data_IF_665207138619
#
_entry.id   IF_665207138619
#
_cell.length_a   1.000
_cell.length_b   1.000
_cell.length_c   1.000
_cell.angle_alpha   90.00
_cell.angle_beta   90.00
_cell.angle_gamma   90.00
#
_symmetry.space_group_name_H-M   'P 1'
#
loop_
_entity.id
_entity.type
_entity.pdbx_description
1 polymer ?
#
# COMPACT_ATOMS: atom_id res chain seq x y z
N UNK A 1 30.29 14.36 -37.02
CA UNK A 1 28.98 14.88 -36.84
C UNK A 1 28.18 13.76 -35.76
N UNK A 2 27.82 14.52 -34.92
CA UNK A 2 27.70 14.11 -33.64
C UNK A 2 26.82 13.14 -33.09
N UNK A 3 27.48 12.53 -31.82
CA UNK A 3 26.51 11.30 -31.27
C UNK A 3 25.50 11.60 -30.62
N UNK A 4 24.46 10.92 -31.59
CA UNK A 4 22.63 10.43 -31.51
C UNK A 4 22.52 10.04 -30.14
N UNK A 5 23.17 10.97 -29.20
CA UNK A 5 22.44 10.74 -27.83
C UNK A 5 20.81 10.67 -27.41
N UNK A 6 20.45 9.57 -27.37
CA UNK A 6 19.27 10.12 -26.53
C UNK A 6 19.41 9.13 -24.90
N UNK A 7 19.86 9.88 -23.94
CA UNK A 7 19.85 9.53 -22.94
C UNK A 7 18.96 10.04 -22.05
N UNK A 8 17.83 9.46 -22.42
CA UNK A 8 15.78 10.00 -22.00
C UNK A 8 15.13 8.82 -21.52
N UNK A 9 15.64 7.62 -21.71
CA UNK A 9 14.38 6.49 -21.88
C UNK A 9 14.84 5.76 -20.20
N UNK A 10 15.12 6.74 -19.56
CA UNK A 10 15.19 5.71 -18.00
C UNK A 10 14.14 4.78 -17.90
N UNK A 11 14.54 3.57 -18.58
CA UNK A 11 13.73 2.50 -18.25
C UNK A 11 13.16 2.17 -16.59
N UNK A 12 11.68 1.91 -16.54
CA UNK A 12 11.52 2.13 -15.32
C UNK A 12 11.54 1.51 -14.13
N UNK A 13 12.76 1.65 -13.42
CA UNK A 13 13.39 0.78 -12.20
C UNK A 13 12.62 -0.04 -11.85
N UNK A 14 12.59 -1.06 -12.01
CA UNK A 14 12.20 -2.06 -10.76
C UNK A 14 11.96 -1.71 -9.71
N UNK A 15 11.31 -0.69 -8.85
CA UNK A 15 11.16 -0.51 -7.29
C UNK A 15 11.15 -1.71 -6.60
N UNK A 16 12.57 -2.54 -6.65
CA UNK A 16 12.64 -3.70 -5.47
C UNK A 16 11.66 -2.70 -4.02
N UNK A 17 10.65 -3.30 -3.59
CA UNK A 17 10.07 -2.50 -2.62
C UNK A 17 10.51 -3.55 -1.38
N UNK A 18 11.71 -3.09 -1.08
CA UNK A 18 11.83 -2.68 0.14
C UNK A 18 11.33 -1.93 0.97
N UNK A 19 10.36 -2.88 2.21
CA UNK A 19 9.89 -2.23 2.71
C UNK A 19 9.30 -0.54 3.22
N UNK A 20 8.67 -0.23 2.56
CA UNK A 20 8.54 1.87 2.60
C UNK A 20 8.51 1.55 4.15
N UNK A 21 9.27 2.63 4.29
CA UNK A 21 8.56 2.88 6.19
C UNK A 21 7.46 3.63 5.95
N UNK A 22 6.94 3.25 7.25
CA UNK A 22 5.44 3.96 7.65
C UNK A 22 5.57 5.63 7.58
N UNK A 23 6.29 6.20 7.66
CA UNK A 23 6.70 7.94 6.92
C UNK A 23 6.00 7.70 5.39
N UNK A 24 7.17 6.68 4.41
CA UNK A 24 7.60 6.94 3.33
C UNK A 24 5.39 6.60 2.68
N UNK A 25 5.03 5.12 3.17
CA UNK A 25 3.90 4.94 2.90
C UNK A 25 2.62 6.12 3.48
N UNK A 26 2.90 7.09 4.54
CA UNK A 26 2.03 7.92 4.73
C UNK A 26 1.99 9.08 3.78
N UNK A 27 3.29 8.95 3.02
CA UNK A 27 3.86 10.19 2.32
C UNK A 27 2.75 9.69 1.20
N UNK A 28 2.85 8.33 0.40
CA UNK A 28 2.28 7.93 -1.34
C UNK A 28 0.37 8.07 -0.64
N UNK A 29 0.38 7.72 0.41
CA UNK A 29 -1.40 7.75 1.00
C UNK A 29 -1.83 9.70 0.62
N UNK A 30 -1.11 10.42 1.25
CA UNK A 30 -0.81 11.71 0.86
C UNK A 30 -1.00 12.54 -0.45
N UNK A 31 -0.57 11.73 -1.87
CA UNK A 31 -0.58 11.78 -3.07
C UNK A 31 -1.74 11.74 -3.60
N UNK A 32 -2.34 10.80 -3.12
CA UNK A 32 -3.61 10.26 -3.64
C UNK A 32 -4.70 11.42 -4.02
N UNK A 33 -5.86 11.60 -4.75
CA UNK A 33 -6.51 12.25 -4.82
C UNK A 33 -7.66 11.89 -3.67
N UNK A 34 -8.98 12.29 -3.35
CA UNK A 34 -10.14 12.36 -2.29
C UNK A 34 -10.17 11.18 -2.37
N UNK A 35 -10.64 10.15 -3.69
CA UNK A 35 -11.91 9.22 -3.55
C UNK A 35 -10.74 8.11 -3.67
N UNK A 36 -9.97 8.47 -4.21
CA UNK A 36 -9.32 6.83 -4.43
C UNK A 36 -8.41 6.84 -2.51
N UNK A 37 -7.85 7.90 -2.31
CA UNK A 37 -7.62 7.70 -0.85
C UNK A 37 -8.52 7.28 0.23
N UNK A 38 -9.81 7.98 -0.16
CA UNK A 38 -11.13 7.03 1.04
C UNK A 38 -11.62 5.82 0.55
N UNK A 39 -11.07 5.36 -1.03
CA UNK A 39 -11.32 3.89 -0.71
C UNK A 39 -10.44 3.25 -0.24
N UNK A 40 -9.03 3.39 -0.30
CA UNK A 40 -7.75 2.74 0.49
C UNK A 40 -7.90 2.45 1.81
N UNK A 41 -8.68 3.94 2.46
CA UNK A 41 -9.28 3.83 3.96
C UNK A 41 -10.34 2.71 4.04
N UNK A 42 -11.04 2.97 3.33
CA UNK A 42 -12.37 1.70 3.52
C UNK A 42 -11.72 0.37 3.44
N UNK A 43 -11.19 0.35 2.25
CA UNK A 43 -10.32 -1.45 2.31
C UNK A 43 -9.69 -1.95 3.61
N UNK A 44 -8.44 -0.71 4.02
CA UNK A 44 -8.31 -0.89 5.63
C UNK A 44 -9.08 -1.00 6.76
N UNK A 45 -9.93 -0.76 6.97
CA UNK A 45 -11.07 -0.93 7.39
C UNK A 45 -11.95 -1.96 7.55
N UNK A 46 -11.91 -2.92 6.41
CA UNK A 46 -12.80 -3.68 5.85
C UNK A 46 -12.19 -4.87 6.44
N UNK A 47 -10.40 -4.47 6.49
CA UNK A 47 -9.76 -6.03 6.49
C UNK A 47 -9.57 -6.39 8.09
N UNK A 48 -9.43 -4.94 8.95
CA UNK A 48 -8.85 -5.38 10.11
C UNK A 48 -10.46 -5.13 11.00
N UNK A 49 -11.73 -5.00 10.30
CA UNK A 49 -12.76 -5.62 10.81
C UNK A 49 -12.60 -7.34 10.89
N UNK A 50 -12.38 -7.51 9.40
CA UNK A 50 -12.56 -9.43 9.23
C UNK A 50 -11.59 -9.71 10.31
N UNK A 51 -10.40 -8.97 10.22
CA UNK A 51 -9.30 -9.71 11.19
C UNK A 51 -10.26 -9.87 12.49
N UNK A 52 -10.12 -8.31 13.68
CA UNK A 52 -11.65 -8.71 14.25
C UNK A 52 -12.29 -9.75 14.80
N UNK A 53 -13.38 -9.69 13.99
CA UNK A 53 -14.12 -10.72 13.81
C UNK A 53 -13.59 -12.25 13.65
N UNK A 54 -12.67 -12.75 12.92
CA UNK A 54 -11.73 -13.82 12.79
C UNK A 54 -11.15 -14.09 14.35
N UNK A 55 -10.83 -13.29 15.18
CA UNK A 55 -9.72 -12.74 16.19
C UNK A 55 -10.91 -13.40 17.21
N UNK A 56 -11.76 -12.68 17.07
CA UNK A 56 -13.47 -12.85 18.27
C UNK A 56 -13.37 -14.17 18.42
N UNK A 57 -13.90 -14.75 16.49
CA UNK A 57 -14.48 -16.30 17.24
C UNK A 57 -13.84 -17.49 17.45
N UNK A 58 -12.39 -16.82 17.18
CA UNK A 58 -11.15 -18.11 17.49
C UNK A 58 -11.37 -18.02 19.25
N UNK A 59 -11.12 -16.93 19.70
CA UNK A 59 -11.38 -16.78 20.97
C UNK A 59 -12.10 -17.57 21.85
N UNK A 60 -13.80 -17.14 21.21
CA UNK A 60 -14.98 -17.86 21.77
C UNK A 60 -15.12 -19.38 21.77
N UNK A 61 -14.40 -19.89 20.44
CA UNK A 61 -14.67 -21.25 20.40
C UNK A 61 -13.38 -22.07 20.73
N UNK A 62 -12.26 -21.51 21.60
CA UNK A 62 -11.21 -22.49 22.23
C UNK A 62 -11.67 -21.73 23.70
N UNK A 63 -12.39 -20.88 24.24
CA UNK A 63 -13.03 -21.04 25.01
C UNK A 63 -14.29 -22.03 25.66
N UNK A 64 -14.99 -22.73 24.97
CA UNK A 64 -16.00 -23.65 24.64
C UNK A 64 -15.41 -25.11 24.89
#
# INVERSE_FOLDING_TARGET
MDDILNPGKELPKEVTDEYKTTAEQMRLLQQLDEEDRQTIFRLIEKMLTNKKFKDFFQKNLAAL
#
